data_IF_596953146888
#
_entry.id   IF_596953146888
#
_cell.length_a   1.000
_cell.length_b   1.000
_cell.length_c   1.000
_cell.angle_alpha   90.00
_cell.angle_beta   90.00
_cell.angle_gamma   90.00
#
_symmetry.space_group_name_H-M   'P 1'
#
loop_
_entity.id
_entity.type
_entity.pdbx_description
1 polymer ?
#
# COMPACT_ATOMS: atom_id res chain seq x y z
N UNK A 1 25.13 17.86 -37.33
CA UNK A 1 25.57 19.03 -35.94
C UNK A 1 24.32 18.33 -35.30
N UNK A 2 24.37 17.72 -34.44
CA UNK A 2 23.23 17.01 -33.44
C UNK A 2 23.20 18.17 -32.72
N UNK A 3 22.25 18.81 -32.15
CA UNK A 3 21.55 20.48 -31.94
C UNK A 3 21.83 19.98 -30.03
N UNK A 4 22.89 20.65 -29.27
CA UNK A 4 22.81 19.82 -27.98
C UNK A 4 21.96 20.17 -27.29
N UNK A 5 20.70 20.72 -27.72
CA UNK A 5 19.40 20.89 -26.80
C UNK A 5 18.31 19.67 -27.00
N UNK A 6 18.75 18.87 -28.44
CA UNK A 6 17.68 17.62 -28.22
C UNK A 6 18.49 16.63 -27.50
N UNK A 7 19.81 16.69 -27.34
CA UNK A 7 20.34 15.72 -26.70
C UNK A 7 20.40 16.08 -24.87
N UNK A 8 19.84 16.86 -24.45
CA UNK A 8 19.67 17.29 -23.07
C UNK A 8 17.94 17.01 -22.85
N UNK A 9 17.47 17.15 -24.04
CA UNK A 9 15.99 16.50 -23.84
C UNK A 9 15.81 15.22 -23.84
N UNK A 10 16.29 14.11 -24.64
CA UNK A 10 16.84 13.11 -24.72
C UNK A 10 16.64 12.34 -23.50
N UNK A 11 18.05 13.19 -22.45
CA UNK A 11 18.62 12.74 -21.26
C UNK A 11 17.54 12.71 -20.35
N UNK A 12 16.75 14.32 -20.46
CA UNK A 12 15.50 14.35 -19.36
C UNK A 12 14.52 13.31 -18.95
N UNK A 13 14.16 12.74 -20.52
CA UNK A 13 12.89 12.21 -20.78
C UNK A 13 13.68 11.03 -20.28
N UNK A 14 14.56 9.82 -20.32
CA UNK A 14 15.29 9.04 -19.79
C UNK A 14 15.25 8.68 -18.63
N UNK A 15 15.65 9.92 -17.59
CA UNK A 15 15.47 10.18 -16.03
C UNK A 15 14.12 10.27 -15.77
N UNK A 16 13.07 10.66 -16.56
CA UNK A 16 11.41 10.55 -16.08
C UNK A 16 10.98 9.34 -16.24
N UNK A 17 11.56 8.65 -17.31
CA UNK A 17 11.15 7.19 -17.67
C UNK A 17 11.32 6.02 -16.76
N UNK A 18 13.10 6.63 -16.27
CA UNK A 18 13.45 5.65 -15.00
C UNK A 18 13.18 5.81 -13.98
N UNK A 19 12.90 7.24 -13.23
CA UNK A 19 12.54 7.63 -12.01
C UNK A 19 11.04 6.80 -11.65
N UNK A 20 10.03 6.39 -12.82
CA UNK A 20 8.74 6.30 -12.81
C UNK A 20 8.70 4.74 -12.23
N UNK A 21 10.05 3.59 -11.56
CA UNK A 21 9.76 2.47 -11.37
C UNK A 21 10.38 2.30 -10.10
N UNK A 22 10.54 3.26 -9.08
CA UNK A 22 10.33 3.48 -7.79
C UNK A 22 9.78 4.30 -7.12
N UNK A 23 7.93 3.55 -7.34
CA UNK A 23 6.94 3.79 -5.97
C UNK A 23 7.98 2.70 -5.07
N UNK A 24 8.81 4.09 -3.74
CA UNK A 24 9.43 3.07 -2.94
C UNK A 24 8.44 2.91 -1.56
N UNK A 25 7.19 2.17 -1.71
CA UNK A 25 6.71 1.46 -0.89
C UNK A 25 7.83 1.40 0.42
N UNK A 26 7.51 2.47 1.37
CA UNK A 26 8.46 2.30 2.48
C UNK A 26 7.98 1.19 3.35
N UNK A 27 8.89 -0.27 2.52
CA UNK A 27 8.77 -1.24 3.57
C UNK A 27 9.48 -1.28 4.71
N UNK A 28 8.88 -1.31 5.97
CA UNK A 28 9.23 -1.44 7.11
C UNK A 28 9.88 -2.83 7.17
N UNK A 29 10.76 -2.88 7.43
CA UNK A 29 11.51 -4.56 8.05
C UNK A 29 11.13 -5.08 8.87
N UNK A 30 9.80 -5.82 8.51
CA UNK A 30 8.88 -6.30 9.64
C UNK A 30 8.36 -7.58 9.32
N UNK A 31 9.54 -8.34 9.25
CA UNK A 31 8.95 -9.83 9.35
C UNK A 31 8.21 -10.30 8.30
N UNK A 32 8.72 -11.81 7.66
CA UNK A 32 8.31 -12.70 6.87
C UNK A 32 7.01 -12.90 7.42
N UNK A 33 5.88 -12.13 7.20
CA UNK A 33 4.65 -12.75 7.29
C UNK A 33 3.82 -12.21 6.12
N UNK A 34 3.25 -12.66 5.52
CA UNK A 34 2.07 -12.66 4.16
C UNK A 34 2.13 -11.44 3.86
N UNK A 35 2.05 -10.65 2.96
CA UNK A 35 2.09 -9.44 2.60
C UNK A 35 0.92 -8.32 3.17
N UNK A 36 0.01 -9.39 3.47
CA UNK A 36 -1.61 -8.79 3.47
C UNK A 36 -1.88 -8.25 5.16
N UNK A 37 -0.92 -8.95 5.94
CA UNK A 37 -1.28 -9.16 7.21
C UNK A 37 -0.26 -7.89 8.09
N UNK A 38 -0.96 -7.08 9.23
CA UNK A 38 -0.01 -6.30 10.15
C UNK A 38 -0.07 -5.17 9.36
N UNK A 39 -0.87 -4.76 8.25
CA UNK A 39 -0.96 -3.13 7.38
C UNK A 39 -1.96 -2.71 6.99
N UNK A 40 -2.22 -1.54 6.89
CA UNK A 40 -3.54 -1.05 6.45
C UNK A 40 -3.60 -1.04 4.78
N UNK A 41 -4.67 -1.52 4.69
CA UNK A 41 -5.45 -2.35 3.51
C UNK A 41 -5.64 -0.80 2.47
N UNK A 42 -5.60 -0.08 2.02
CA UNK A 42 -5.25 0.32 0.94
C UNK A 42 -6.31 0.44 0.18
N UNK A 43 -6.16 -0.90 -0.44
CA UNK A 43 -7.31 -0.89 -1.69
C UNK A 43 -8.71 -1.77 -1.09
N UNK A 44 -8.97 -1.82 0.18
CA UNK A 44 -9.92 -1.99 0.49
C UNK A 44 -10.86 -1.10 0.08
N UNK A 45 -10.18 0.30 0.37
CA UNK A 45 -11.09 1.59 0.43
C UNK A 45 -11.86 2.44 1.53
N UNK A 46 -12.47 3.12 1.48
CA UNK A 46 -13.62 3.60 2.54
C UNK A 46 -13.67 2.53 3.40
N UNK A 47 -13.18 2.35 4.92
CA UNK A 47 -14.02 1.89 6.02
C UNK A 47 -14.33 2.80 7.33
N UNK A 48 -15.97 3.20 7.01
CA UNK A 48 -16.71 3.97 7.55
C UNK A 48 -17.66 3.83 8.35
N UNK A 49 -18.68 2.95 7.31
CA UNK A 49 -19.79 2.01 8.58
C UNK A 49 -19.23 0.77 9.13
N UNK A 50 -20.52 0.16 9.87
CA UNK A 50 -20.19 -1.38 10.77
C UNK A 50 -20.14 -2.15 9.75
N UNK A 51 -20.74 -2.28 8.50
CA UNK A 51 -20.37 -3.13 7.63
C UNK A 51 -19.23 -3.11 6.81
N UNK A 52 -18.50 -2.18 6.68
CA UNK A 52 -17.03 -1.99 6.23
C UNK A 52 -16.60 -2.66 7.17
N UNK A 53 -16.04 -2.27 8.58
CA UNK A 53 -15.85 -2.93 9.72
C UNK A 53 -16.01 -4.80 9.61
N UNK A 54 -17.14 -5.36 9.17
CA UNK A 54 -17.44 -6.66 9.20
C UNK A 54 -16.43 -7.23 7.87
N UNK A 55 -16.54 -6.19 6.52
CA UNK A 55 -15.93 -6.55 5.36
C UNK A 55 -14.58 -6.52 5.51
N UNK A 56 -13.98 -5.72 5.85
CA UNK A 56 -12.88 -5.71 6.83
C UNK A 56 -11.98 -7.05 7.55
N UNK A 57 -12.90 -7.23 8.40
CA UNK A 57 -12.61 -8.29 9.30
C UNK A 57 -12.36 -9.65 8.61
N UNK A 58 -13.50 -9.85 7.78
CA UNK A 58 -13.65 -11.16 6.61
C UNK A 58 -12.41 -10.99 5.97
N UNK A 59 -12.20 -10.08 5.24
CA UNK A 59 -10.96 -9.71 4.25
C UNK A 59 -9.92 -10.02 4.70
N UNK A 60 -9.17 -9.80 5.95
CA UNK A 60 -7.98 -9.82 7.15
C UNK A 60 -8.24 -11.56 7.08
N UNK A 61 -9.35 -11.85 7.40
CA UNK A 61 -10.03 -13.70 7.87
C UNK A 61 -9.23 -14.49 6.82
N UNK A 62 -9.25 -14.21 5.80
CA UNK A 62 -8.92 -15.23 4.23
C UNK A 62 -7.88 -14.47 4.15
N UNK A 63 -7.57 -12.98 4.02
CA UNK A 63 -6.21 -12.75 3.62
C UNK A 63 -4.72 -12.91 4.39
N UNK A 64 -5.38 -13.50 5.63
CA UNK A 64 -4.08 -13.53 6.98
C UNK A 64 -4.07 -15.66 7.08
N UNK A 65 -3.07 -16.00 7.45
CA UNK A 65 -2.29 -17.20 7.54
C UNK A 65 -2.91 -17.15 9.06
N UNK A 66 -3.00 -16.30 9.79
CA UNK A 66 -2.60 -16.14 11.07
C UNK A 66 -4.50 -15.84 11.65
N UNK A 67 -5.38 -15.60 10.59
CA UNK A 67 -6.59 -16.13 10.97
C UNK A 67 -7.56 -14.75 12.47
N UNK A 68 -6.56 -13.63 12.85
CA UNK A 68 -7.06 -12.45 13.45
C UNK A 68 -7.69 -11.79 13.15
N UNK A 69 -8.75 -12.00 11.44
CA UNK A 69 -9.03 -10.45 11.21
C UNK A 69 -8.69 -9.33 11.24
N UNK A 70 -9.27 -7.85 11.60
CA UNK A 70 -9.41 -7.00 11.26
C UNK A 70 -10.33 -5.90 11.35
N UNK A 71 -10.25 -4.45 11.17
CA UNK A 71 -10.81 -3.56 11.46
C UNK A 71 -10.80 -2.34 10.82
N UNK A 72 -11.96 -1.31 10.87
CA UNK A 72 -11.59 0.11 10.65
C UNK A 72 -11.08 0.68 11.49
N UNK A 73 -9.81 1.14 11.24
CA UNK A 73 -8.91 2.24 12.33
C UNK A 73 -8.75 3.65 12.07
N UNK A 74 -9.61 4.53 12.65
CA UNK A 74 -9.12 6.07 12.28
C UNK A 74 -7.52 6.21 11.91
N UNK A 75 -7.54 7.06 10.76
CA UNK A 75 -5.78 7.49 10.95
C UNK A 75 -6.19 9.21 10.53
N UNK A 76 -5.02 9.51 10.34
CA UNK A 76 -4.66 11.22 10.19
C UNK A 76 -5.37 11.77 8.76
N UNK A 77 -5.64 10.86 8.00
CA UNK A 77 -6.43 11.22 6.68
C UNK A 77 -7.84 10.54 6.04
N UNK A 78 -8.78 9.70 7.60
CA UNK A 78 -9.33 9.16 7.80
C UNK A 78 -9.77 7.93 7.83
N UNK A 79 -10.47 7.38 7.72
CA UNK A 79 -10.88 5.80 8.47
C UNK A 79 -10.07 4.50 7.19
N UNK A 80 -9.44 3.42 7.66
CA UNK A 80 -8.83 2.50 6.93
C UNK A 80 -8.99 1.13 7.31
N UNK A 81 -8.90 0.33 6.51
CA UNK A 81 -9.20 -1.19 7.17
C UNK A 81 -7.99 -1.77 7.73
N UNK A 82 -7.72 -2.49 8.78
CA UNK A 82 -6.19 -2.51 9.32
C UNK A 82 -6.57 -3.97 9.99
N UNK A 83 -5.52 -5.21 9.06
CA UNK A 83 -5.63 -6.27 9.80
C UNK A 83 -4.44 -6.45 11.30
N UNK A 84 -5.31 -6.85 11.85
CA UNK A 84 -4.65 -7.26 12.89
C UNK A 84 -3.07 -8.68 12.65
N UNK A 85 -2.02 -7.83 13.70
CA UNK A 85 -0.93 -9.13 14.37
C UNK A 85 -1.33 -9.99 15.51
N UNK A 86 -0.47 -10.71 15.26
CA UNK A 86 -0.50 -12.01 16.38
C UNK A 86 0.94 -11.81 16.79
N UNK A 87 0.49 -11.42 18.41
CA UNK A 87 1.58 -11.19 19.07
C UNK A 87 2.33 -12.42 19.29
#
# INVERSE_FOLDING_TARGET
MVDPKFVLFAFLALTILLSGAEAREIIWPGNKANPMCCTNQLQFGVCDSKEDDQRCEQFCLNGCTLNKGGGCQPTHTGTVCQCYCSH
#
